data_IF_234534939397
#
_entry.id   IF_234534939397
#
_cell.length_a   1.000
_cell.length_b   1.000
_cell.length_c   1.000
_cell.angle_alpha   90.00
_cell.angle_beta   90.00
_cell.angle_gamma   90.00
#
_symmetry.space_group_name_H-M   'P 1'
#
loop_
_entity.id
_entity.type
_entity.pdbx_description
1 polymer ?
#
# COMPACT_ATOMS: atom_id res chain seq x y z
N UNK A 1 27.84 -28.46 -18.80
CA UNK A 1 26.25 -29.12 -18.44
C UNK A 1 26.35 -28.30 -17.39
N UNK A 2 27.35 -27.27 -16.88
CA UNK A 2 27.00 -26.71 -15.55
C UNK A 2 26.56 -24.81 -14.93
N UNK A 3 26.28 -24.64 -16.62
CA UNK A 3 26.34 -22.93 -16.94
C UNK A 3 24.86 -22.59 -16.77
N UNK A 4 24.00 -23.61 -17.42
CA UNK A 4 22.75 -23.55 -17.15
C UNK A 4 21.80 -23.32 -15.89
N UNK A 5 22.12 -24.04 -14.95
CA UNK A 5 21.44 -24.20 -13.84
C UNK A 5 22.45 -22.85 -12.78
N UNK A 6 23.05 -22.06 -13.27
CA UNK A 6 23.39 -20.99 -12.52
C UNK A 6 22.36 -19.61 -13.16
N UNK A 7 21.85 -19.77 -14.63
CA UNK A 7 21.18 -18.74 -14.77
C UNK A 7 19.77 -18.85 -14.38
N UNK A 8 19.28 -20.21 -13.99
CA UNK A 8 17.94 -20.05 -12.99
C UNK A 8 17.79 -19.56 -12.34
N UNK A 9 18.73 -19.76 -10.95
CA UNK A 9 18.79 -19.68 -10.06
C UNK A 9 18.94 -17.61 -10.08
N UNK A 10 19.75 -17.44 -10.55
CA UNK A 10 19.19 -15.75 -10.78
C UNK A 10 18.49 -15.34 -11.19
N UNK A 11 17.38 -16.01 -11.78
CA UNK A 11 15.73 -15.53 -12.17
C UNK A 11 15.08 -15.81 -11.77
N UNK A 12 15.16 -16.81 -10.59
CA UNK A 12 14.02 -16.91 -9.43
C UNK A 12 14.15 -15.57 -8.47
N UNK A 13 15.59 -15.13 -8.69
CA UNK A 13 15.56 -14.13 -7.01
C UNK A 13 15.12 -12.64 -7.60
N UNK A 14 14.67 -12.26 -8.87
CA UNK A 14 14.06 -11.18 -8.97
C UNK A 14 12.66 -11.20 -9.62
N UNK A 15 11.79 -11.98 -8.32
CA UNK A 15 10.35 -11.66 -8.29
C UNK A 15 10.41 -10.48 -7.25
N UNK A 16 10.50 -9.04 -8.11
CA UNK A 16 10.45 -7.88 -7.47
C UNK A 16 9.31 -8.43 -5.66
N UNK A 17 10.48 -8.43 -4.71
CA UNK A 17 9.68 -7.98 -3.13
C UNK A 17 9.12 -6.37 -3.25
N UNK A 18 8.03 -6.78 -3.26
CA UNK A 18 7.35 -4.90 -3.54
C UNK A 18 7.97 -4.48 -1.96
N UNK A 19 8.23 -3.41 -1.49
CA UNK A 19 8.86 -2.85 -0.29
C UNK A 19 7.57 -2.37 0.15
N UNK A 20 6.84 -2.94 1.30
CA UNK A 20 5.46 -2.66 1.93
C UNK A 20 6.45 -0.93 2.44
N UNK A 21 7.09 -0.57 2.70
CA UNK A 21 7.49 0.68 2.51
C UNK A 21 7.46 1.47 1.77
N UNK A 22 7.91 1.57 0.55
CA UNK A 22 7.87 2.38 -0.22
C UNK A 22 6.13 2.39 -0.77
N UNK A 23 5.43 1.52 -0.64
CA UNK A 23 3.74 1.02 -0.87
C UNK A 23 3.25 2.10 -0.10
N UNK A 24 3.46 2.02 1.26
CA UNK A 24 3.00 2.74 2.36
C UNK A 24 3.23 3.90 2.00
N UNK A 25 4.65 4.71 1.55
CA UNK A 25 4.90 5.90 1.62
C UNK A 25 4.12 6.63 0.39
N UNK A 26 4.25 5.76 -0.91
CA UNK A 26 3.57 6.06 -1.81
C UNK A 26 1.81 6.61 -1.79
N UNK A 27 1.65 5.68 -1.22
CA UNK A 27 -0.32 5.89 -0.53
C UNK A 27 0.07 6.62 0.18
N UNK A 28 0.72 6.98 1.10
CA UNK A 28 0.44 8.43 2.23
C UNK A 28 0.84 9.59 1.48
N UNK A 29 1.92 9.94 0.68
CA UNK A 29 1.95 11.10 0.10
C UNK A 29 0.96 11.73 -1.10
N UNK A 30 0.73 10.29 -1.71
CA UNK A 30 -0.99 10.65 -2.69
C UNK A 30 -1.53 11.06 -1.75
N UNK A 31 -2.53 10.28 -1.12
CA UNK A 31 -3.80 10.67 -0.34
C UNK A 31 -3.27 12.16 0.95
N UNK A 32 -2.47 12.26 1.06
CA UNK A 32 -1.77 13.86 1.99
C UNK A 32 -2.11 14.62 0.69
N UNK A 33 -1.53 14.59 -0.49
CA UNK A 33 -1.30 16.23 -1.40
C UNK A 33 -2.85 16.00 -2.10
N UNK A 34 -3.63 15.08 -2.21
CA UNK A 34 -5.41 15.22 -3.02
C UNK A 34 -5.53 15.64 -1.64
N UNK A 35 -5.84 15.60 -0.34
CA UNK A 35 -6.76 16.27 0.93
C UNK A 35 -6.11 17.35 1.29
N UNK A 36 -4.84 18.13 1.11
CA UNK A 36 -4.26 19.14 1.39
C UNK A 36 -4.32 19.88 -0.06
N UNK A 37 -4.66 19.56 -1.44
CA UNK A 37 -5.03 20.42 -2.62
C UNK A 37 -6.17 20.64 -2.12
N UNK A 38 -7.49 19.76 -2.26
CA UNK A 38 -8.43 20.13 -1.87
C UNK A 38 -9.13 20.95 -0.55
N UNK A 39 -8.20 21.00 0.51
CA UNK A 39 -8.33 21.53 1.73
C UNK A 39 -8.17 22.84 1.85
N UNK A 40 -7.12 23.31 0.54
CA UNK A 40 -6.65 24.34 0.07
C UNK A 40 -7.70 25.05 -0.64
N UNK A 41 -8.26 24.33 -1.70
CA UNK A 41 -8.82 24.51 -2.42
C UNK A 41 -10.33 25.13 -2.12
N UNK A 42 -11.01 24.56 -0.92
CA UNK A 42 -11.95 24.42 -0.43
C UNK A 42 -12.10 26.23 0.62
N UNK A 43 -11.01 25.94 1.00
CA UNK A 43 -10.70 27.50 1.87
C UNK A 43 -10.48 28.85 0.62
N UNK A 44 -10.34 28.43 -0.62
CA UNK A 44 -10.50 29.92 -1.23
C UNK A 44 -11.83 29.64 -2.05
N UNK A 45 -12.28 28.61 -2.14
CA UNK A 45 -13.81 28.76 -3.14
C UNK A 45 -14.48 28.01 -2.84
N UNK A 46 -14.66 27.89 -1.59
CA UNK A 46 -15.40 26.45 -1.01
C UNK A 46 -15.76 25.52 -1.67
N UNK A 47 -15.45 24.65 -2.66
CA UNK A 47 -15.27 24.07 -3.41
C UNK A 47 -15.24 22.34 -2.53
N UNK A 48 -15.55 21.05 -2.38
CA UNK A 48 -14.91 20.50 -1.90
C UNK A 48 -15.55 20.50 -0.26
N UNK A 49 -16.42 21.50 0.02
CA UNK A 49 -16.43 21.85 1.32
C UNK A 49 -17.15 19.93 1.96
N UNK A 50 -18.30 19.67 1.03
CA UNK A 50 -18.96 17.95 1.35
C UNK A 50 -17.57 17.33 1.61
N UNK A 51 -16.78 17.10 0.73
CA UNK A 51 -15.58 16.16 0.81
C UNK A 51 -15.37 16.13 2.25
N UNK A 52 -14.54 17.47 2.49
CA UNK A 52 -13.94 17.22 3.98
C UNK A 52 -14.79 17.32 4.89
N UNK A 53 -15.69 17.84 5.00
CA UNK A 53 -17.23 17.41 5.99
C UNK A 53 -17.05 15.78 6.10
N UNK A 54 -16.98 14.93 5.07
CA UNK A 54 -17.17 13.18 5.26
C UNK A 54 -15.64 12.88 5.71
N UNK A 55 -14.80 13.24 4.99
CA UNK A 55 -13.12 13.39 5.57
C UNK A 55 -13.23 13.16 7.37
N UNK A 56 -13.82 14.54 7.41
CA UNK A 56 -13.72 15.04 8.80
C UNK A 56 -14.42 14.22 9.70
N UNK A 57 -15.32 13.66 9.64
CA UNK A 57 -16.24 12.29 10.75
C UNK A 57 -15.38 11.10 10.22
N UNK A 58 -14.83 10.77 9.50
CA UNK A 58 -13.75 9.93 9.70
C UNK A 58 -12.63 10.07 10.80
N UNK A 59 -11.81 11.43 10.73
CA UNK A 59 -11.03 12.20 11.65
C UNK A 59 -11.29 13.18 11.97
N UNK A 60 -11.81 13.47 13.18
CA UNK A 60 -12.41 14.36 13.85
C UNK A 60 -11.65 15.30 14.02
N UNK A 61 -11.47 16.81 13.12
CA UNK A 61 -10.93 18.25 13.05
C UNK A 61 -11.25 19.09 14.06
N UNK A 62 -10.73 19.89 15.20
CA UNK A 62 -11.39 21.15 16.12
C UNK A 62 -11.29 22.31 14.87
N UNK A 63 -10.62 22.10 14.09
CA UNK A 63 -10.47 23.56 13.24
C UNK A 63 -11.27 23.02 11.92
N UNK A 64 -12.47 23.44 12.31
CA UNK A 64 -13.13 23.49 10.96
C UNK A 64 -13.12 24.52 9.81
N UNK A 65 -12.78 23.76 8.18
CA UNK A 65 -12.09 24.40 7.36
C UNK A 65 -13.90 25.75 7.16
N UNK A 66 -13.48 26.70 7.22
CA UNK A 66 -14.54 27.95 7.19
C UNK A 66 -14.35 28.72 5.31
N UNK A 67 -15.49 28.83 4.81
CA UNK A 67 -15.26 29.62 3.61
C UNK A 67 -16.38 30.70 3.61
N UNK A 68 -15.79 32.12 3.64
CA UNK A 68 -16.55 32.88 3.39
C UNK A 68 -16.53 34.01 2.39
N UNK A 69 -17.64 34.49 1.54
CA UNK A 69 -17.76 34.68 0.15
C UNK A 69 -17.18 36.11 0.60
N UNK A 70 -16.56 36.27 1.70
CA UNK A 70 -16.00 37.86 1.85
C UNK A 70 -14.99 38.36 0.99
N UNK A 71 -14.59 39.28 0.46
CA UNK A 71 -13.51 40.41 -0.14
C UNK A 71 -12.22 39.78 0.62
N UNK A 72 -11.65 39.17 1.49
CA UNK A 72 -10.85 38.86 2.17
C UNK A 72 -10.23 37.93 1.84
N UNK A 73 -10.21 37.10 0.96
CA UNK A 73 -9.71 35.84 0.44
C UNK A 73 -8.46 35.14 1.49
N UNK A 74 -7.61 35.89 1.11
CA UNK A 74 -6.52 35.84 2.05
C UNK A 74 -6.68 35.43 3.25
N UNK A 75 -7.18 36.27 4.23
CA UNK A 75 -7.97 36.52 5.59
C UNK A 75 -8.20 35.14 6.41
N UNK A 76 -9.38 34.79 5.54
CA UNK A 76 -9.79 33.12 5.77
C UNK A 76 -9.11 32.44 5.65
N UNK A 77 -8.49 32.19 4.32
CA UNK A 77 -6.85 31.13 4.23
C UNK A 77 -5.89 31.19 5.25
N UNK A 78 -5.42 32.21 5.74
CA UNK A 78 -4.63 31.97 6.84
C UNK A 78 -5.26 31.29 8.23
N UNK A 79 -6.28 31.88 8.29
CA UNK A 79 -7.24 31.58 9.79
C UNK A 79 -7.46 29.65 9.13
N UNK A 80 -7.50 29.36 8.22
CA UNK A 80 -7.77 28.05 7.75
C UNK A 80 -6.62 26.85 7.84
N UNK A 81 -5.28 27.53 7.80
CA UNK A 81 -3.93 26.75 7.79
C UNK A 81 -4.24 26.11 8.93
N UNK A 82 -4.72 26.02 10.41
CA UNK A 82 -4.12 25.05 11.11
C UNK A 82 -5.15 23.54 10.66
N UNK A 83 -6.47 23.80 10.29
CA UNK A 83 -7.69 22.86 9.99
C UNK A 83 -6.84 22.03 8.78
N UNK A 84 -5.97 22.50 8.06
CA UNK A 84 -5.90 22.50 6.68
C UNK A 84 -4.47 21.30 6.76
N UNK A 85 -3.57 21.84 7.48
CA UNK A 85 -2.82 20.89 8.13
C UNK A 85 -2.97 19.93 9.01
N UNK A 86 -3.95 19.75 9.84
CA UNK A 86 -4.60 18.73 10.86
C UNK A 86 -5.17 17.80 9.35
N UNK A 87 -5.57 17.98 8.47
CA UNK A 87 -6.18 17.23 7.79
C UNK A 87 -5.18 16.54 6.57
N UNK A 88 -4.34 17.20 6.47
CA UNK A 88 -3.12 16.40 6.01
C UNK A 88 -2.48 15.92 6.40
N UNK A 89 -2.29 16.07 8.09
CA UNK A 89 -1.59 15.20 8.71
C UNK A 89 -2.61 13.65 8.71
N UNK A 90 -3.77 13.19 9.21
CA UNK A 90 -4.92 12.47 9.03
C UNK A 90 -4.70 11.83 7.37
N UNK A 91 -4.65 12.84 6.94
CA UNK A 91 -4.43 11.88 5.28
C UNK A 91 -3.51 11.16 5.24
N UNK A 92 -2.34 11.37 5.50
CA UNK A 92 -0.79 10.91 5.10
C UNK A 92 -1.12 9.64 6.15
N UNK A 93 -1.51 9.64 7.78
CA UNK A 93 -1.55 8.71 8.80
C UNK A 93 -2.29 7.54 8.04
N UNK A 94 -3.48 7.89 7.15
CA UNK A 94 -4.68 7.12 6.55
C UNK A 94 -3.81 6.72 5.33
N UNK A 95 -3.18 7.11 4.57
CA UNK A 95 -2.48 6.82 3.47
C UNK A 95 -1.52 5.79 3.83
N UNK A 96 -0.82 6.11 4.58
CA UNK A 96 0.34 5.25 5.02
C UNK A 96 -0.16 3.89 5.60
N UNK A 97 -1.20 4.09 6.45
CA UNK A 97 -2.12 2.87 6.57
C UNK A 97 -2.71 1.64 5.90
N UNK A 98 -3.66 2.57 4.73
CA UNK A 98 -3.94 1.99 3.49
C UNK A 98 -2.50 1.39 2.66
N UNK A 99 -1.57 2.39 2.73
CA UNK A 99 -0.30 1.62 2.02
C UNK A 99 0.55 0.44 2.52
N UNK A 100 0.39 0.50 3.67
CA UNK A 100 1.43 -0.46 4.51
C UNK A 100 0.20 -2.29 4.64
N UNK A 101 -1.02 -1.85 4.53
CA UNK A 101 -1.95 -2.97 4.31
C UNK A 101 -2.15 -3.51 3.08
N UNK A 102 -2.14 -2.65 1.93
CA UNK A 102 -1.99 -3.23 0.82
C UNK A 102 -0.71 -3.64 0.17
N UNK A 103 0.30 -3.31 0.85
CA UNK A 103 1.21 -4.17 0.55
C UNK A 103 1.63 -5.33 1.30
N UNK A 104 1.14 -5.29 2.50
CA UNK A 104 0.99 -6.66 3.21
C UNK A 104 0.43 -8.01 2.67
N UNK A 105 -1.02 -7.35 2.28
CA UNK A 105 -1.41 -8.63 1.48
C UNK A 105 -1.12 -8.72 -0.20
N UNK A 106 -0.40 -8.16 -0.57
CA UNK A 106 0.21 -8.22 -1.80
C UNK A 106 1.23 -9.34 -1.53
N UNK A 107 1.83 -9.23 -0.74
CA UNK A 107 3.18 -10.07 -0.44
C UNK A 107 2.61 -11.45 0.44
N UNK A 108 1.59 -11.67 0.91
CA UNK A 108 1.03 -12.84 1.42
C UNK A 108 0.24 -13.55 0.44
N UNK A 109 -0.41 -12.74 -0.65
CA UNK A 109 -0.99 -13.41 -1.92
C UNK A 109 0.22 -14.05 -2.51
N UNK A 110 1.19 -13.28 -3.13
CA UNK A 110 2.71 -13.71 -3.57
C UNK A 110 3.23 -15.18 -3.09
N UNK A 111 3.19 -15.39 -1.83
CA UNK A 111 3.52 -16.10 -1.01
C UNK A 111 2.68 -17.54 -1.44
N UNK A 112 1.41 -16.97 -1.40
CA UNK A 112 0.89 -18.37 -1.37
C UNK A 112 0.95 -18.83 -2.71
N UNK A 113 0.48 -18.20 -3.87
CA UNK A 113 0.57 -18.61 -4.83
C UNK A 113 1.85 -19.38 -5.35
N UNK A 114 3.25 -18.73 -4.65
CA UNK A 114 4.64 -19.89 -4.86
C UNK A 114 4.43 -20.92 -3.72
N UNK A 115 3.96 -21.23 -3.09
CA UNK A 115 3.68 -22.75 -2.40
C UNK A 115 2.54 -23.35 -3.38
N UNK A 116 1.77 -23.14 -4.01
CA UNK A 116 0.86 -23.91 -4.80
C UNK A 116 1.79 -24.55 -6.17
N UNK A 117 2.41 -23.85 -6.57
CA UNK A 117 4.29 -24.39 -7.39
C UNK A 117 4.86 -24.90 -6.67
N UNK A 118 5.28 -25.26 -5.81
CA UNK A 118 6.18 -26.15 -5.17
C UNK A 118 5.76 -27.35 -4.98
N UNK A 119 4.64 -27.87 -4.95
CA UNK A 119 4.04 -29.12 -4.19
C UNK A 119 4.36 -30.29 -5.54
N UNK A 120 4.86 -31.46 -5.55
CA UNK A 120 5.89 -31.63 -5.95
C UNK A 120 5.95 -33.38 -6.61
N UNK A 121 6.79 -32.81 -7.97
CA UNK A 121 7.23 -33.92 -8.93
C UNK A 121 8.07 -34.75 -8.58
N UNK A 122 7.96 -35.27 -7.15
CA UNK A 122 8.47 -36.59 -6.70
C UNK A 122 7.71 -37.33 -5.89
N UNK A 123 6.83 -38.18 -5.97
CA UNK A 123 6.20 -39.24 -5.77
C UNK A 123 7.00 -40.30 -6.63
N UNK A 124 8.12 -40.75 -7.10
CA UNK A 124 8.11 -41.77 -7.86
C UNK A 124 9.07 -42.65 -6.11
N UNK A 125 7.87 -43.86 -5.68
CA UNK A 125 8.01 -44.51 -5.16
C UNK A 125 9.17 -45.52 -6.26
N UNK A 126 10.41 -45.56 -5.54
CA UNK A 126 10.86 -46.94 -6.15
C UNK A 126 11.02 -47.56 -4.82
N UNK A 127 9.79 -48.90 -5.20
CA UNK A 127 9.31 -49.74 -4.41
C UNK A 127 10.82 -50.99 -5.15
N UNK A 128 11.87 -51.01 -5.07
CA UNK A 128 12.32 -51.92 -5.73
C UNK A 128 12.39 -53.11 -4.85
N UNK A 129 11.58 -54.08 -5.26
CA UNK A 129 11.60 -55.36 -5.32
C UNK A 129 12.74 -56.13 -5.04
N UNK A 130 13.73 -56.30 -4.60
CA UNK A 130 14.79 -56.74 -3.93
C UNK A 130 14.25 -58.48 -3.59
N UNK A 131 13.61 -58.93 -4.92
CA UNK A 131 14.11 -60.88 -4.84
C UNK A 131 15.27 -61.54 -4.97
N UNK A 132 15.89 -62.04 -3.78
CA UNK A 132 17.46 -62.77 -3.63
C UNK A 132 17.05 -63.94 -4.23
N UNK A 133 17.92 -64.44 -5.35
CA UNK A 133 17.99 -65.52 -5.60
C UNK A 133 18.83 -66.30 -4.89
N UNK A 134 18.18 -67.76 -4.87
CA UNK A 134 19.05 -69.04 -3.71
C UNK A 134 20.67 -69.25 -4.26
N UNK A 135 21.46 -69.94 -3.23
CA UNK A 135 22.44 -70.55 -3.45
C UNK A 135 22.84 -70.42 -1.84
N UNK A 136 23.17 -72.21 -1.35
CA UNK A 136 23.25 -73.64 -1.56
C UNK A 136 22.75 -74.11 -0.56
#
# INVERSE_FOLDING_TARGET
>A
TNKKTKDSNMQEESRAKLSVLAMGLTWGTFIFLLIFIISIWCSLTGFGKGFLDLFNTLNPNPYQIDYSYSLSTWGNFTANIPGILINGFYALVDGLAIGFILGAFYNFYAKIFDRKKKKPENVQTETTTGTKPGSN
#
